data_IF_188589220961
#
_entry.id   IF_188589220961
#
_cell.length_a   1.000
_cell.length_b   1.000
_cell.length_c   1.000
_cell.angle_alpha   90.00
_cell.angle_beta   90.00
_cell.angle_gamma   90.00
#
_symmetry.space_group_name_H-M   'P 1'
#
loop_
_entity.id
_entity.type
_entity.pdbx_description
1 polymer ?
#
# COMPACT_ATOMS: atom_id res chain seq x y z
N UNK A 1 5.08 -8.54 7.63
CA UNK A 1 4.47 -9.46 6.70
C UNK A 1 4.28 -10.65 7.24
N UNK A 2 5.83 -11.20 7.17
CA UNK A 2 6.14 -12.65 7.72
C UNK A 2 5.02 -12.94 8.90
N UNK A 3 5.36 -12.08 9.86
CA UNK A 3 4.32 -12.20 11.08
C UNK A 3 2.44 -12.58 10.75
N UNK A 4 2.05 -12.20 10.00
CA UNK A 4 1.16 -11.90 9.36
C UNK A 4 0.69 -13.50 8.94
N UNK A 5 1.47 -13.82 8.14
CA UNK A 5 1.44 -15.12 7.77
C UNK A 5 1.58 -16.41 8.07
N UNK A 6 2.42 -16.55 9.23
CA UNK A 6 2.72 -17.14 10.35
C UNK A 6 1.58 -17.13 11.26
N UNK A 7 0.93 -16.23 11.84
CA UNK A 7 -0.86 -16.17 12.43
C UNK A 7 -1.54 -16.82 11.50
N UNK A 8 -1.64 -16.51 10.04
CA UNK A 8 -2.45 -16.99 9.14
C UNK A 8 -2.49 -18.35 9.53
N UNK A 9 -1.34 -19.30 8.78
CA UNK A 9 -1.25 -20.36 8.65
C UNK A 9 -1.48 -21.20 9.92
N UNK A 10 -1.48 -20.55 11.16
CA UNK A 10 -1.66 -21.29 12.71
C UNK A 10 -3.06 -21.65 12.40
N UNK A 11 -3.79 -20.87 11.66
CA UNK A 11 -5.38 -21.16 12.17
C UNK A 11 -5.80 -22.21 11.42
N UNK A 12 -6.29 -23.48 12.05
CA UNK A 12 -6.76 -24.91 11.73
C UNK A 12 -7.86 -24.37 10.63
N UNK A 13 -8.69 -23.75 10.09
CA UNK A 13 -9.47 -23.50 8.81
C UNK A 13 -8.47 -23.13 7.33
N UNK A 14 -7.09 -22.90 7.99
CA UNK A 14 -6.45 -21.94 6.88
C UNK A 14 -5.85 -23.71 6.29
N UNK A 15 -5.66 -23.61 4.93
CA UNK A 15 -5.02 -24.75 4.44
C UNK A 15 -3.69 -24.19 3.56
N UNK A 16 -3.18 -23.14 3.01
CA UNK A 16 -2.27 -22.04 2.68
C UNK A 16 -2.47 -20.41 2.06
N UNK A 17 -1.05 -19.83 2.36
CA UNK A 17 -1.28 -18.39 2.38
C UNK A 17 -0.42 -18.18 1.50
N UNK A 18 -0.77 -17.73 0.77
CA UNK A 18 0.31 -17.00 -0.65
C UNK A 18 0.14 -15.29 -0.23
N UNK A 19 2.02 -14.69 -0.14
CA UNK A 19 2.10 -13.58 0.49
C UNK A 19 2.64 -12.93 -0.98
N UNK A 20 2.30 -11.40 -0.81
CA UNK A 20 2.48 -10.90 -1.86
C UNK A 20 3.31 -9.45 -1.62
N UNK A 21 5.23 -9.52 -1.49
CA UNK A 21 5.35 -8.02 -0.63
C UNK A 21 5.16 -7.21 -2.07
N UNK A 22 5.44 -5.46 -1.80
CA UNK A 22 5.44 -4.73 -3.00
C UNK A 22 4.88 -4.37 -3.84
N UNK A 23 3.77 -4.68 -3.82
CA UNK A 23 2.90 -4.87 -4.86
C UNK A 23 1.01 -3.73 -4.08
N UNK A 24 0.76 -3.23 -4.43
CA UNK A 24 -0.78 -2.98 -4.10
C UNK A 24 -2.10 -3.25 -4.97
N UNK A 25 -2.66 -4.27 -4.85
CA UNK A 25 -3.36 -4.67 -5.47
C UNK A 25 -4.82 -3.93 -6.05
N UNK A 26 -4.98 -2.35 -5.07
CA UNK A 26 -5.82 -1.89 -5.46
C UNK A 26 -5.46 -0.68 -6.04
N UNK A 27 -4.32 -0.41 -6.54
CA UNK A 27 -4.21 0.83 -7.60
C UNK A 27 -2.87 -0.03 -8.66
N UNK A 28 -2.73 -1.34 -8.00
CA UNK A 28 -1.81 -1.91 -9.35
C UNK A 28 -0.65 -1.28 -9.89
N UNK A 29 -0.29 -1.05 -8.27
CA UNK A 29 1.46 -0.07 -8.43
C UNK A 29 2.28 -1.03 -7.01
N UNK A 30 3.28 -0.55 -7.50
CA UNK A 30 4.92 -1.24 -6.51
C UNK A 30 4.81 -0.32 -5.11
N UNK A 31 4.50 -0.73 -3.84
CA UNK A 31 4.27 -0.07 -2.95
C UNK A 31 5.82 -0.64 -2.03
N UNK A 32 6.75 0.00 -1.19
CA UNK A 32 7.94 -0.59 -0.26
C UNK A 32 6.80 -1.08 0.59
N UNK A 33 6.38 -0.19 1.11
CA UNK A 33 5.54 -0.33 2.42
C UNK A 33 4.34 -1.30 2.74
N UNK A 34 3.50 -1.94 1.08
CA UNK A 34 2.37 -2.45 1.24
C UNK A 34 2.47 -3.95 0.32
N UNK A 35 1.63 -4.79 0.33
CA UNK A 35 1.33 -5.85 -0.21
C UNK A 35 -0.44 -6.37 -0.20
N UNK A 36 -0.25 -7.91 -0.18
CA UNK A 36 -0.79 -8.40 -0.40
C UNK A 36 -1.10 -9.97 0.13
N UNK A 37 -2.27 -10.38 0.72
CA UNK A 37 -1.82 -11.92 1.36
C UNK A 37 -3.30 -13.20 0.87
N UNK A 38 -3.09 -13.96 0.08
CA UNK A 38 -4.34 -14.75 -0.55
C UNK A 38 -4.39 -15.79 0.68
N UNK A 39 -5.35 -15.93 0.87
CA UNK A 39 -5.68 -17.25 2.13
C UNK A 39 -6.46 -18.27 1.39
N UNK A 40 -6.01 -19.51 1.23
CA UNK A 40 -6.44 -20.28 1.07
C UNK A 40 -7.39 -21.39 2.41
N UNK A 41 -8.63 -21.34 1.92
CA UNK A 41 -9.06 -22.29 3.52
C UNK A 41 -9.35 -23.36 3.01
N UNK A 42 -9.27 -24.26 3.79
CA UNK A 42 -9.97 -25.73 4.01
C UNK A 42 -11.39 -25.76 3.44
N UNK A 43 -11.22 -26.80 2.84
CA UNK A 43 -12.94 -27.47 2.25
C UNK A 43 -13.87 -27.03 3.28
N UNK A 44 -15.11 -26.88 2.44
CA UNK A 44 -16.30 -26.05 3.48
C UNK A 44 -16.70 -27.08 4.69
N UNK A 45 -16.41 -28.39 4.55
CA UNK A 45 -16.99 -29.51 5.46
C UNK A 45 -15.66 -29.71 6.78
N UNK A 46 -14.55 -28.76 6.40
CA UNK A 46 -13.55 -29.10 7.32
C UNK A 46 -12.89 -27.67 8.16
N UNK A 47 -13.90 -26.70 8.06
CA UNK A 47 -13.80 -25.77 8.79
C UNK A 47 -15.38 -24.73 9.42
N UNK A 48 -15.28 -24.09 10.08
CA UNK A 48 -16.73 -23.06 11.00
C UNK A 48 -16.75 -22.22 9.16
N UNK A 49 -17.81 -21.79 9.76
CA UNK A 49 -18.71 -20.63 8.60
C UNK A 49 -17.63 -20.07 7.89
N UNK A 50 -17.47 -19.26 7.13
CA UNK A 50 -16.57 -18.58 6.69
C UNK A 50 -16.83 -16.77 7.57
N UNK A 51 -17.57 -16.46 7.67
CA UNK A 51 -18.13 -15.33 9.02
C UNK A 51 -17.38 -15.69 10.09
N UNK A 52 -17.26 -17.05 10.62
CA UNK A 52 -16.52 -17.16 11.80
C UNK A 52 -15.38 -16.58 11.44
N UNK A 53 -14.69 -17.34 10.76
CA UNK A 53 -13.12 -17.70 10.31
C UNK A 53 -12.66 -16.70 10.27
N UNK A 54 -13.72 -15.69 9.46
CA UNK A 54 -13.00 -14.25 9.25
C UNK A 54 -12.68 -13.41 10.56
N UNK A 55 -14.06 -13.20 11.43
CA UNK A 55 -14.11 -12.67 12.21
C UNK A 55 -13.32 -12.45 13.34
N UNK A 56 -12.45 -14.52 12.87
CA UNK A 56 -11.47 -14.86 14.41
C UNK A 56 -10.39 -14.18 13.70
N UNK A 57 -10.03 -14.47 12.40
CA UNK A 57 -8.49 -13.77 11.74
C UNK A 57 -8.24 -12.38 11.78
N UNK A 58 -9.83 -11.46 11.54
CA UNK A 58 -9.82 -10.37 11.42
C UNK A 58 -9.60 -9.70 13.37
N UNK A 59 -9.75 -10.33 14.43
CA UNK A 59 -9.36 -9.81 15.68
C UNK A 59 -7.66 -9.93 15.86
N UNK A 60 -7.26 -11.33 15.54
CA UNK A 60 -5.68 -11.41 15.14
C UNK A 60 -4.90 -10.78 14.62
N UNK A 61 -5.49 -10.13 13.43
CA UNK A 61 -4.89 -9.29 12.51
C UNK A 61 -4.67 -7.87 13.22
N UNK A 62 -5.87 -7.18 13.99
CA UNK A 62 -5.87 -5.99 14.60
C UNK A 62 -4.65 -5.88 15.56
N UNK A 63 -3.99 -7.09 16.04
CA UNK A 63 -3.34 -7.18 17.15
C UNK A 63 -1.99 -7.22 17.09
N UNK A 64 -1.58 -6.81 15.10
CA UNK A 64 -0.22 -6.53 15.39
C UNK A 64 -0.19 -5.04 14.51
N UNK A 65 0.72 -4.75 15.58
CA UNK A 65 0.98 -3.31 15.51
C UNK A 65 2.02 -2.59 14.46
N UNK A 66 2.68 -3.46 13.77
CA UNK A 66 3.28 -3.58 12.71
C UNK A 66 2.68 -2.66 11.41
N UNK A 67 1.52 -3.73 11.17
CA UNK A 67 0.73 -3.12 10.17
C UNK A 67 -0.63 -3.44 10.50
N UNK A 68 -1.62 -2.30 9.34
CA UNK A 68 -2.79 -2.36 9.21
C UNK A 68 -3.23 -3.31 8.19
N UNK A 69 -3.57 -4.52 8.52
CA UNK A 69 -4.22 -5.21 7.33
C UNK A 69 -5.66 -5.38 7.56
N UNK A 70 -6.29 -5.23 6.61
CA UNK A 70 -7.76 -5.31 5.82
C UNK A 70 -8.29 -6.39 5.48
N UNK A 71 -8.89 -7.30 6.37
CA UNK A 71 -9.76 -8.90 5.31
C UNK A 71 -10.44 -8.42 4.42
N UNK A 72 -10.36 -8.79 3.00
CA UNK A 72 -11.15 -8.10 2.43
C UNK A 72 -12.04 -9.93 1.59
N UNK A 73 -13.10 -9.97 2.04
CA UNK A 73 -13.98 -11.20 1.35
C UNK A 73 -14.34 -10.99 -0.27
N UNK A 74 -13.73 -11.57 -1.30
CA UNK A 74 -13.87 -11.18 -2.43
C UNK A 74 -15.47 -11.63 -2.58
N UNK A 75 -16.33 -10.36 -3.04
CA UNK A 75 -17.40 -10.38 -3.40
C UNK A 75 -17.55 -10.84 -4.56
N UNK A 76 -18.34 -11.52 -5.12
CA UNK A 76 -18.52 -12.04 -6.81
C UNK A 76 -18.48 -10.00 -7.08
N UNK A 77 -17.91 -9.45 -7.91
CA UNK A 77 -18.12 -8.15 -8.19
C UNK A 77 -17.81 -8.15 -9.34
N UNK A 78 -18.22 -7.41 -10.42
CA UNK A 78 -18.00 -7.69 -12.05
C UNK A 78 -17.35 -6.40 -12.22
N UNK A 79 -15.93 -5.97 -12.63
CA UNK A 79 -14.98 -5.03 -12.74
C UNK A 79 -14.63 -4.51 -11.43
N UNK A 80 -14.38 -3.24 -11.86
CA UNK A 80 -13.51 -2.08 -11.00
C UNK A 80 -14.72 -1.53 -9.35
N UNK A 81 -15.94 -1.87 -9.58
CA UNK A 81 -16.73 -1.59 -9.10
C UNK A 81 -16.50 -2.51 -7.17
N UNK A 82 -15.40 -2.98 -7.42
CA UNK A 82 -15.71 -3.87 -5.69
C UNK A 82 -16.16 -3.54 -4.75
N UNK A 83 -15.72 -2.32 -4.14
CA UNK A 83 -15.74 -1.55 -3.22
C UNK A 83 -16.94 -0.60 -2.51
N UNK A 84 -17.95 -0.58 -3.90
CA UNK A 84 -19.02 0.80 -3.48
C UNK A 84 -18.65 1.82 -4.21
N UNK A 85 -18.34 2.54 -4.10
CA UNK A 85 -17.15 3.71 -5.00
C UNK A 85 -16.09 4.38 -4.88
N UNK A 86 -15.48 4.84 -5.51
CA UNK A 86 -14.28 5.12 -5.87
C UNK A 86 -14.27 6.73 -5.76
N UNK A 87 -13.39 7.78 -4.87
CA UNK A 87 -12.97 9.25 -5.14
C UNK A 87 -11.83 9.34 -5.59
N UNK A 88 -11.44 10.36 -6.25
CA UNK A 88 -9.91 11.47 -6.22
C UNK A 88 -10.46 12.34 -5.87
N UNK A 89 -9.43 12.51 -4.77
CA UNK A 89 -9.30 14.20 -4.88
C UNK A 89 -7.97 14.58 -5.19
N UNK A 90 -7.92 16.03 -5.88
CA UNK A 90 -7.05 16.46 -7.25
C UNK A 90 -6.61 17.95 -6.40
N UNK A 91 -5.58 17.74 -6.53
CA UNK A 91 -5.00 19.13 -6.32
C UNK A 91 -5.09 20.21 -7.11
N UNK A 92 -5.24 20.74 -7.99
CA UNK A 92 -5.72 21.55 -8.95
C UNK A 92 -4.70 22.98 -8.69
N UNK A 93 -4.23 23.35 -7.91
CA UNK A 93 -3.70 25.10 -7.29
C UNK A 93 -2.07 24.82 -7.08
N UNK A 94 -1.51 23.43 -6.91
CA UNK A 94 -0.40 22.96 -6.98
C UNK A 94 -0.13 22.64 -5.39
N UNK A 95 -1.19 22.59 -4.64
CA UNK A 95 -0.99 22.23 -3.72
C UNK A 95 -0.03 21.35 -3.38
N UNK A 96 0.71 21.16 -1.93
CA UNK A 96 1.96 19.91 -1.28
C UNK A 96 1.54 18.21 -1.83
N UNK A 97 2.13 17.88 -1.40
CA UNK A 97 1.47 16.02 -0.84
C UNK A 97 0.94 15.71 0.58
N UNK A 98 1.91 16.72 1.35
CA UNK A 98 1.54 16.74 2.37
C UNK A 98 -0.22 17.89 2.91
N UNK A 99 -0.05 18.68 2.18
CA UNK A 99 -1.51 19.71 2.46
C UNK A 99 -2.74 18.73 1.75
N UNK A 100 -2.19 17.81 0.80
CA UNK A 100 -3.33 16.97 0.05
C UNK A 100 -3.75 15.82 0.99
N UNK A 101 -2.29 15.48 1.52
CA UNK A 101 -2.72 14.25 2.57
C UNK A 101 -3.82 14.69 3.81
N UNK A 102 -3.72 15.88 4.59
CA UNK A 102 -4.16 16.38 5.38
C UNK A 102 -5.81 16.52 4.67
N UNK A 103 -6.08 17.12 3.85
CA UNK A 103 -7.37 17.15 3.11
C UNK A 103 -8.12 16.03 3.56
N UNK A 104 -7.55 14.86 2.36
CA UNK A 104 -8.03 13.79 2.51
C UNK A 104 -7.87 12.85 3.64
N UNK A 105 -7.41 13.22 4.63
CA UNK A 105 -7.78 12.76 6.15
C UNK A 105 -8.71 13.42 6.86
N UNK A 106 -8.96 14.39 6.23
CA UNK A 106 -10.05 15.19 7.01
C UNK A 106 -11.80 14.61 6.66
N UNK A 107 -11.42 14.68 4.96
CA UNK A 107 -12.40 13.78 3.98
C UNK A 107 -12.83 12.46 4.85
N UNK A 108 -11.93 11.77 5.20
CA UNK A 108 -12.02 10.70 5.85
C UNK A 108 -12.60 10.71 7.35
N UNK A 109 -12.51 11.74 7.66
CA UNK A 109 -12.94 11.35 9.23
C UNK A 109 -14.74 11.94 9.06
N UNK A 110 -14.78 12.91 8.67
CA UNK A 110 -16.46 13.32 8.44
C UNK A 110 -16.73 11.96 7.82
N UNK A 111 -16.27 11.05 6.61
CA UNK A 111 -17.21 10.63 5.73
C UNK A 111 -17.24 9.09 6.89
N UNK A 112 -16.52 8.72 7.51
CA UNK A 112 -16.55 7.64 8.70
C UNK A 112 -17.33 8.00 9.78
N UNK A 113 -18.11 8.85 9.59
CA UNK A 113 -18.93 9.98 10.83
C UNK A 113 -20.56 9.59 10.25
N UNK A 114 -20.73 9.53 8.94
CA UNK A 114 -22.15 9.41 8.27
C UNK A 114 -22.49 8.27 8.11
N UNK A 115 -23.29 7.82 8.61
CA UNK A 115 -24.39 6.66 8.97
C UNK A 115 -24.66 5.77 7.70
N UNK A 116 -24.69 6.38 6.42
CA UNK A 116 -24.81 5.81 5.16
C UNK A 116 -23.78 5.08 4.64
N UNK A 117 -22.23 5.68 5.77
CA UNK A 117 -21.31 5.06 4.83
C UNK A 117 -20.61 4.33 5.99
N UNK A 118 -19.79 3.40 5.43
CA UNK A 118 -19.13 2.51 6.69
C UNK A 118 -17.52 2.17 5.91
N UNK A 119 -16.71 2.13 6.80
CA UNK A 119 -15.43 1.50 6.55
C UNK A 119 -14.65 2.22 5.29
N UNK A 120 -14.91 4.02 5.49
CA UNK A 120 -14.40 4.58 4.38
C UNK A 120 -12.64 4.91 4.63
N UNK A 121 -12.01 4.20 3.66
CA UNK A 121 -10.13 4.11 3.65
C UNK A 121 -9.71 5.05 2.15
N UNK A 122 -8.60 5.10 2.39
CA UNK A 122 -7.68 6.12 1.54
C UNK A 122 -6.53 5.19 1.18
N UNK A 123 -5.48 4.85 0.31
CA UNK A 123 -4.17 4.16 0.36
C UNK A 123 -3.18 5.09 -0.08
N UNK A 124 -3.71 6.70 0.15
CA UNK A 124 -2.66 7.74 0.07
C UNK A 124 -1.82 7.69 1.09
N UNK A 125 -0.69 7.87 0.73
CA UNK A 125 0.42 8.16 2.02
C UNK A 125 1.39 9.38 1.42
N UNK A 126 1.76 10.52 2.16
CA UNK A 126 2.98 11.35 2.09
C UNK A 126 4.18 11.21 2.58
N UNK A 127 4.05 10.06 3.46
CA UNK A 127 5.28 9.84 4.70
C UNK A 127 6.18 8.96 3.97
N UNK A 128 6.00 9.14 2.87
CA UNK A 128 7.28 7.75 2.49
C UNK A 128 8.22 8.61 2.37
N UNK A 129 9.55 8.25 2.86
CA UNK A 129 10.42 8.98 3.34
C UNK A 129 11.42 9.04 1.51
N UNK A 130 11.68 10.71 0.78
CA UNK A 130 12.35 10.66 0.20
C UNK A 130 13.46 11.31 0.20
N UNK A 131 14.88 10.81 -0.18
CA UNK A 131 16.01 11.61 -0.33
C UNK A 131 16.12 12.35 -1.23
N UNK A 132 15.94 13.90 -1.09
CA UNK A 132 16.27 14.39 -2.41
C UNK A 132 17.71 14.96 -2.43
N UNK A 133 18.58 14.49 -3.44
CA UNK A 133 19.53 15.01 -3.72
C UNK A 133 20.00 16.35 -4.17
N UNK A 134 20.04 17.45 -3.67
CA UNK A 134 20.93 18.88 -4.03
C UNK A 134 21.95 18.90 -4.73
N UNK A 135 22.37 19.11 -5.98
CA UNK A 135 23.58 19.61 -6.82
C UNK A 135 23.55 20.62 -6.65
N UNK A 136 25.11 20.89 -6.08
CA UNK A 136 25.35 22.48 -5.78
C UNK A 136 25.90 22.81 -7.18
N UNK A 137 25.47 23.77 -8.23
CA UNK A 137 26.39 23.91 -9.37
C UNK A 137 27.46 24.63 -9.17
N UNK A 138 27.76 25.32 -8.45
CA UNK A 138 28.55 26.47 -8.85
C UNK A 138 30.29 25.74 -7.23
N UNK A 139 29.63 25.41 -6.38
CA UNK A 139 30.13 24.26 -6.05
C UNK A 139 31.24 23.05 -6.80
N UNK A 140 29.83 22.62 -7.54
CA UNK A 140 30.75 21.75 -8.38
C UNK A 140 31.85 21.86 -9.35
N UNK A 141 31.57 23.12 -10.24
CA UNK A 141 32.19 24.01 -11.31
C UNK A 141 33.61 24.11 -10.56
N UNK A 142 33.64 24.96 -9.41
CA UNK A 142 35.07 25.52 -8.71
C UNK A 142 35.71 23.86 -8.31
N UNK A 143 35.07 22.84 -7.92
CA UNK A 143 35.71 21.69 -7.75
C UNK A 143 36.73 20.69 -9.04
N UNK A 144 36.74 21.48 -10.11
CA UNK A 144 35.86 20.60 -11.48
C UNK A 144 35.91 19.31 -11.24
N UNK A 145 34.44 19.31 -10.63
CA UNK A 145 33.46 17.63 -11.09
C UNK A 145 32.71 18.14 -12.09
N UNK A 146 32.46 17.13 -13.07
CA UNK A 146 31.49 17.12 -14.30
C UNK A 146 30.46 16.88 -13.66
N UNK A 147 28.94 17.83 -13.08
CA UNK A 147 27.43 17.63 -12.84
C UNK A 147 27.15 16.40 -13.86
N UNK A 148 27.81 16.19 -14.89
CA UNK A 148 27.61 15.21 -15.60
C UNK A 148 27.94 13.66 -15.41
N UNK A 149 28.88 13.86 -14.64
CA UNK A 149 29.71 12.50 -13.54
C UNK A 149 29.01 12.16 -12.64
N UNK A 150 28.82 12.95 -11.67
CA UNK A 150 28.30 13.04 -10.28
C UNK A 150 26.59 12.57 -10.34
N UNK A 151 25.99 12.90 -11.40
CA UNK A 151 24.57 12.21 -11.56
C UNK A 151 24.48 11.01 -12.25
N UNK A 152 25.35 10.50 -13.34
CA UNK A 152 25.54 9.32 -13.67
C UNK A 152 25.67 7.90 -12.47
N UNK A 153 26.83 8.73 -11.78
CA UNK A 153 27.10 7.61 -10.61
C UNK A 153 26.49 7.96 -9.37
N UNK A 154 25.53 8.64 -8.89
CA UNK A 154 24.48 8.74 -8.34
C UNK A 154 22.77 7.62 -8.61
N UNK A 155 23.07 7.81 -9.96
CA UNK A 155 22.19 6.55 -10.99
C UNK A 155 21.94 5.18 -11.09
N UNK A 156 23.68 5.34 -11.25
CA UNK A 156 24.55 3.50 -10.88
C UNK A 156 24.25 2.92 -9.46
N UNK A 157 24.83 4.26 -8.85
CA UNK A 157 24.44 3.61 -7.15
C UNK A 157 22.93 3.51 -6.41
N UNK A 158 21.99 4.34 -7.03
CA UNK A 158 21.03 4.75 -6.54
C UNK A 158 19.39 4.33 -7.11
N UNK A 159 19.81 4.03 -8.47
CA UNK A 159 18.26 4.38 -9.54
C UNK A 159 18.88 3.26 -10.15
N UNK A 160 18.55 1.77 -10.69
CA UNK A 160 18.74 0.83 -11.28
C UNK A 160 17.55 1.17 -12.80
N UNK A 161 19.17 0.80 -13.90
CA UNK A 161 19.07 0.94 -15.15
C UNK A 161 17.27 1.12 -16.28
N UNK A 162 17.25 2.23 -16.62
CA UNK A 162 15.70 2.08 -17.10
C UNK A 162 16.54 1.11 -18.91
N UNK A 163 15.67 0.06 -19.12
CA UNK A 163 15.87 -0.57 -20.15
C UNK A 163 15.28 0.57 -20.78
N UNK A 164 15.67 1.14 -22.13
CA UNK A 164 15.31 1.67 -23.94
C UNK A 164 15.22 0.34 -23.95
N UNK A 165 13.74 0.05 -24.59
CA UNK A 165 13.51 -0.77 -25.36
C UNK A 165 12.25 -0.38 -26.20
N UNK A 166 13.30 0.04 -27.72
CA UNK A 166 12.51 0.74 -28.87
C UNK A 166 11.71 1.45 -28.88
#
# INVERSE_FOLDING_TARGET
MSQARELLLANPAVEDVIQVSGFNILNGTSASNGGFISVMLKDWHRRPPLEQVMSKLQGQLLALPEATIMPLRRRPCRGWQCLGFNLRILAQAGQSSAELEREALQVLQIANQHPQLSRVFTTWSSSVPQLTLTVDRDRAARLDVPVRGSSAACRRHFGGNPRRGL
#
